data_IF_176929053375
#
_entry.id   IF_176929053375
#
_cell.length_a   1.000
_cell.length_b   1.000
_cell.length_c   1.000
_cell.angle_alpha   90.00
_cell.angle_beta   90.00
_cell.angle_gamma   90.00
#
_symmetry.space_group_name_H-M   'P 1'
#
loop_
_entity.id
_entity.type
_entity.pdbx_description
1 polymer ?
#
# COMPACT_ATOMS: atom_id res chain seq x y z
N UNK A 1 16.42 -6.26 28.10
CA UNK A 1 17.10 -4.87 28.59
C UNK A 1 16.54 -4.99 30.29
N UNK A 2 17.30 -4.57 31.25
CA UNK A 2 17.16 -4.83 32.78
C UNK A 2 16.72 -3.39 33.22
N UNK A 3 15.29 -3.14 33.47
CA UNK A 3 14.38 -2.38 33.88
C UNK A 3 14.29 -2.63 35.19
N UNK A 4 14.67 -1.51 36.08
CA UNK A 4 14.18 -1.64 37.25
C UNK A 4 13.18 -0.74 37.73
N UNK A 5 12.95 -0.78 39.11
CA UNK A 5 12.05 -0.08 39.92
C UNK A 5 12.12 1.56 39.86
N UNK A 6 13.07 2.24 39.84
CA UNK A 6 13.76 2.97 39.33
C UNK A 6 13.53 4.30 38.24
N UNK A 7 12.82 2.98 37.58
CA UNK A 7 12.52 3.51 35.65
C UNK A 7 11.43 3.64 35.73
N UNK A 8 10.20 3.47 36.57
CA UNK A 8 8.95 3.49 36.85
C UNK A 8 8.46 4.12 35.41
N UNK A 9 8.87 6.00 35.37
CA UNK A 9 8.79 6.67 34.28
C UNK A 9 8.34 6.06 33.37
N UNK A 10 9.39 5.38 32.99
CA UNK A 10 9.72 4.62 31.91
C UNK A 10 8.85 3.70 31.31
N UNK A 11 7.51 2.88 32.15
CA UNK A 11 6.83 1.80 31.82
C UNK A 11 5.97 2.45 30.76
N UNK A 12 4.93 3.76 31.35
CA UNK A 12 4.20 4.13 30.13
C UNK A 12 4.80 4.51 28.55
N UNK A 13 5.83 4.85 28.52
CA UNK A 13 6.72 5.17 27.38
C UNK A 13 6.66 3.47 26.71
N UNK A 14 7.26 2.52 27.19
CA UNK A 14 7.36 1.29 26.68
C UNK A 14 5.76 0.51 26.17
N UNK A 15 5.11 0.59 26.83
CA UNK A 15 3.43 -0.10 26.55
C UNK A 15 3.34 1.04 25.74
N UNK A 16 3.53 2.16 25.15
CA UNK A 16 2.85 3.27 24.53
C UNK A 16 3.83 2.78 22.78
N UNK A 17 4.84 2.62 22.81
CA UNK A 17 5.78 2.06 22.06
C UNK A 17 5.15 1.28 21.90
N UNK A 18 5.13 -0.13 22.18
CA UNK A 18 4.86 -1.54 22.08
C UNK A 18 3.46 -1.49 21.46
N UNK A 19 2.52 -0.33 21.93
CA UNK A 19 1.16 -0.31 21.06
C UNK A 19 1.05 0.26 19.97
N UNK A 20 1.87 0.91 19.45
CA UNK A 20 1.97 1.71 17.98
C UNK A 20 2.81 0.59 17.26
N UNK A 21 3.78 0.44 18.04
CA UNK A 21 4.86 -0.81 16.66
C UNK A 21 4.59 -2.50 16.96
N UNK A 22 4.90 -2.96 15.69
CA UNK A 22 3.96 -4.28 16.23
C UNK A 22 5.41 -5.38 15.73
N UNK A 23 5.76 -4.57 14.45
CA UNK A 23 7.17 -5.36 14.26
C UNK A 23 8.01 -4.56 14.11
N UNK A 24 9.71 -4.93 13.65
CA UNK A 24 10.64 -4.06 13.67
C UNK A 24 10.39 -3.09 12.79
N UNK A 25 9.46 -3.04 11.69
CA UNK A 25 9.21 -1.87 10.57
C UNK A 25 7.87 -1.61 10.78
N UNK A 26 7.06 -2.11 11.29
CA UNK A 26 5.16 -2.12 11.21
C UNK A 26 4.60 -1.02 12.80
N UNK A 27 4.04 0.13 12.02
CA UNK A 27 3.29 0.61 12.81
C UNK A 27 1.92 -0.31 13.15
N UNK A 28 0.97 -0.13 14.08
CA UNK A 28 0.01 -0.43 14.27
C UNK A 28 -0.86 0.49 14.02
N UNK A 29 -1.90 0.18 13.25
CA UNK A 29 -3.03 1.03 13.34
C UNK A 29 -3.64 1.68 14.11
N UNK A 30 -3.63 0.94 15.18
CA UNK A 30 -4.14 1.79 16.40
C UNK A 30 -3.20 3.06 17.25
N UNK A 31 -2.05 3.31 16.52
CA UNK A 31 -0.81 3.85 16.64
C UNK A 31 -1.45 5.61 16.57
N UNK A 32 -2.39 5.78 15.74
CA UNK A 32 -3.33 7.27 15.63
C UNK A 32 -4.44 6.99 14.55
N UNK A 33 -5.82 7.66 15.26
CA UNK A 33 -6.97 8.02 14.00
C UNK A 33 -6.59 8.36 13.10
N UNK A 34 -5.59 8.74 12.63
CA UNK A 34 -5.19 9.05 11.20
C UNK A 34 -5.02 8.11 10.39
N UNK A 35 -3.77 7.10 11.01
CA UNK A 35 -3.26 6.12 10.39
C UNK A 35 -4.07 5.06 10.31
N UNK A 36 -5.33 4.63 11.20
CA UNK A 36 -6.49 3.95 10.88
C UNK A 36 -7.10 4.09 10.16
N UNK A 37 -7.55 5.67 9.80
CA UNK A 37 -8.63 6.03 8.91
C UNK A 37 -7.76 6.05 7.24
N UNK A 38 -6.57 6.02 7.22
CA UNK A 38 -6.30 5.71 5.98
C UNK A 38 -5.74 4.68 5.32
N UNK A 39 -5.63 3.77 6.83
CA UNK A 39 -5.40 2.10 6.04
C UNK A 39 -6.66 1.68 5.85
N UNK A 40 -7.71 2.26 6.33
CA UNK A 40 -9.25 1.39 5.67
C UNK A 40 -9.52 1.87 4.69
N UNK A 41 -9.05 3.15 4.31
CA UNK A 41 -9.32 3.81 2.92
C UNK A 41 -8.23 3.01 1.92
N UNK A 42 -7.15 2.53 2.03
CA UNK A 42 -6.21 1.60 1.26
C UNK A 42 -6.61 0.57 0.74
N UNK A 43 -7.36 -0.24 1.79
CA UNK A 43 -8.09 -1.62 2.11
C UNK A 43 -9.42 -1.26 1.08
N UNK A 44 -10.01 -0.44 1.60
CA UNK A 44 -11.57 -0.12 0.19
C UNK A 44 -11.03 0.33 -0.78
N UNK A 45 -9.86 0.85 -1.22
CA UNK A 45 -9.32 1.11 -2.72
C UNK A 45 -8.43 -0.25 -3.38
N UNK A 46 -8.12 -0.97 -2.48
CA UNK A 46 -7.48 -2.29 -3.13
C UNK A 46 -8.26 -3.18 -3.75
N UNK A 47 -9.59 -3.37 -2.75
CA UNK A 47 -10.63 -4.18 -2.62
C UNK A 47 -11.67 -3.60 -3.95
N UNK A 48 -11.90 -2.53 -4.23
CA UNK A 48 -12.17 -1.92 -5.94
C UNK A 48 -11.26 -2.22 -6.77
N UNK A 49 -10.10 -2.11 -6.78
CA UNK A 49 -9.27 -2.18 -7.60
C UNK A 49 -9.63 -3.77 -8.45
N UNK A 50 -9.30 -4.84 -7.00
CA UNK A 50 -9.15 -6.02 -7.75
C UNK A 50 -10.55 -6.13 -8.02
N UNK A 51 -11.65 -6.07 -7.54
CA UNK A 51 -12.88 -6.00 -8.30
C UNK A 51 -13.60 -5.64 -9.79
N UNK A 52 -12.61 -4.46 -10.01
CA UNK A 52 -12.68 -3.87 -11.47
C UNK A 52 -11.43 -5.01 -12.39
N UNK A 53 -10.41 -5.38 -11.46
CA UNK A 53 -9.69 -6.05 -12.43
C UNK A 53 -9.90 -7.23 -12.87
N UNK A 54 -10.80 -7.83 -11.70
CA UNK A 54 -11.46 -9.68 -11.76
C UNK A 54 -12.42 -9.11 -12.93
N UNK A 55 -13.05 -8.23 -12.85
CA UNK A 55 -14.31 -8.04 -13.87
C UNK A 55 -13.65 -8.21 -15.52
N UNK A 56 -12.67 -7.45 -15.26
CA UNK A 56 -11.73 -7.71 -16.99
C UNK A 56 -11.54 -8.71 -16.95
N UNK A 57 -10.72 -9.51 -15.79
CA UNK A 57 -10.57 -10.82 -16.62
C UNK A 57 -11.69 -11.99 -16.73
N UNK A 58 -12.69 -11.28 -15.75
CA UNK A 58 -13.67 -12.96 -16.55
C UNK A 58 -14.21 -12.56 -18.08
N UNK A 59 -14.07 -11.25 -18.89
CA UNK A 59 -14.85 -11.24 -19.91
C UNK A 59 -13.87 -12.44 -20.36
N UNK A 60 -14.79 -13.19 -21.78
CA UNK A 60 -13.97 -13.42 -22.15
C UNK A 60 -13.44 -13.14 -23.50
N UNK A 61 -13.92 -12.32 -24.02
CA UNK A 61 -13.53 -11.01 -24.84
C UNK A 61 -12.21 -10.26 -24.10
N UNK A 62 -11.55 -10.00 -23.25
CA UNK A 62 -10.40 -9.22 -22.67
C UNK A 62 -9.80 -10.22 -22.58
N UNK A 63 -10.03 -11.52 -21.92
CA UNK A 63 -9.24 -13.03 -21.76
C UNK A 63 -8.58 -13.13 -22.77
N UNK A 64 -8.81 -13.05 -24.47
CA UNK A 64 -8.20 -13.74 -25.50
C UNK A 64 -6.85 -12.73 -25.75
N UNK A 65 -6.96 -11.40 -25.00
CA UNK A 65 -5.65 -10.36 -25.41
C UNK A 65 -5.03 -10.59 -24.57
N UNK A 66 -4.76 -11.53 -23.23
CA UNK A 66 -3.98 -11.18 -22.52
C UNK A 66 -3.29 -12.33 -22.51
N UNK A 67 -1.99 -12.38 -22.39
CA UNK A 67 -0.51 -13.54 -22.07
C UNK A 67 -1.30 -14.57 -21.13
N UNK A 68 -1.54 -14.28 -19.99
CA UNK A 68 -2.08 -14.66 -18.82
C UNK A 68 -3.24 -13.86 -18.26
N UNK A 69 -4.35 -14.77 -17.04
CA UNK A 69 -5.20 -14.24 -16.71
C UNK A 69 -4.99 -13.68 -15.26
N UNK A 70 -4.02 -13.17 -14.90
CA UNK A 70 -3.54 -12.25 -13.59
C UNK A 70 -3.40 -11.28 -13.39
N UNK A 71 -3.84 -10.38 -12.26
CA UNK A 71 -3.39 -9.13 -11.61
C UNK A 71 -2.00 -9.13 -11.32
N UNK A 72 -1.03 -8.45 -12.26
CA UNK A 72 0.16 -7.96 -11.75
C UNK A 72 0.42 -6.36 -11.33
N UNK A 73 1.74 -6.20 -11.13
CA UNK A 73 2.03 -4.98 -10.38
C UNK A 73 3.07 -4.62 -10.82
N UNK A 74 3.56 -3.49 -11.57
CA UNK A 74 4.04 -3.05 -12.14
C UNK A 74 4.73 -1.10 -11.94
N UNK A 75 5.43 -1.02 -11.82
CA UNK A 75 5.71 1.10 -11.35
C UNK A 75 5.13 0.77 -10.13
N UNK A 76 4.63 0.35 -9.19
CA UNK A 76 3.24 0.64 -8.64
C UNK A 76 1.95 0.74 -8.72
N UNK A 77 1.92 -0.03 -10.06
CA UNK A 77 0.57 0.37 -10.61
C UNK A 77 0.02 -1.38 -10.84
N UNK A 78 -1.27 -1.62 -10.77
CA UNK A 78 -1.79 -2.40 -11.07
C UNK A 78 -2.20 -2.63 -12.75
N UNK A 79 -1.42 -3.63 -13.13
CA UNK A 79 -1.85 -4.35 -14.72
C UNK A 79 -2.38 -5.62 -14.88
N UNK A 80 -2.15 -5.60 -16.15
CA UNK A 80 -2.74 -7.43 -17.00
C UNK A 80 -1.36 -7.04 -17.97
N UNK A 81 -1.61 -8.37 -17.80
CA UNK A 81 -0.36 -8.76 -18.88
C UNK A 81 -0.74 -8.80 -20.45
N UNK A 82 -0.60 -8.36 -21.24
CA UNK A 82 -1.26 -7.89 -22.61
C UNK A 82 -0.59 -8.64 -23.88
N UNK A 83 -1.15 -9.30 -24.64
CA UNK A 83 -0.63 -9.79 -25.99
C UNK A 83 0.15 -8.83 -26.83
N UNK A 84 1.39 -8.12 -27.15
CA UNK A 84 1.71 -7.11 -27.71
C UNK A 84 0.62 -6.42 -28.92
N UNK A 85 0.40 -7.57 -30.00
CA UNK A 85 -0.29 -7.66 -30.77
C UNK A 85 -1.92 -7.19 -30.38
N UNK A 86 -1.88 -7.26 -29.24
CA UNK A 86 -3.63 -6.78 -28.77
C UNK A 86 -3.69 -5.49 -28.06
N UNK A 87 -2.79 -4.82 -28.33
CA UNK A 87 -2.33 -3.67 -27.11
C UNK A 87 -3.56 -2.44 -27.38
N UNK A 88 -3.93 -2.51 -28.91
CA UNK A 88 -4.79 -1.68 -29.56
C UNK A 88 -5.99 -1.79 -28.46
N UNK A 89 -6.60 -3.00 -28.14
CA UNK A 89 -7.81 -3.51 -27.74
C UNK A 89 -8.34 -3.55 -26.51
N UNK A 90 -6.94 -3.31 -25.65
CA UNK A 90 -7.00 -2.67 -24.66
C UNK A 90 -6.29 -1.02 -24.49
N UNK A 91 -7.57 -0.21 -23.96
CA UNK A 91 -7.28 0.97 -23.79
C UNK A 91 -6.49 1.35 -22.32
N UNK A 92 -5.46 2.10 -21.95
CA UNK A 92 -4.35 1.64 -20.79
C UNK A 92 -3.20 2.60 -21.10
N UNK A 93 -2.73 2.19 -20.05
CA UNK A 93 -1.02 2.73 -20.00
C UNK A 93 -0.15 1.31 -20.05
N UNK A 94 0.55 1.70 -21.29
CA UNK A 94 1.86 0.68 -20.54
C UNK A 94 2.55 0.84 -19.82
N UNK A 95 2.89 0.26 -18.98
CA UNK A 95 4.22 0.09 -17.62
C UNK A 95 5.47 -0.34 -17.85
N UNK A 96 5.69 -1.61 -18.86
CA UNK A 96 6.42 -2.31 -18.19
C UNK A 96 5.98 -3.08 -20.06
N UNK A 97 7.61 -3.80 -20.16
CA UNK A 97 7.35 -5.41 -21.60
C UNK A 97 8.00 -6.53 -20.80
N UNK A 98 8.12 -7.77 -21.23
CA UNK A 98 8.45 -8.41 -21.31
C UNK A 98 9.71 -8.71 -21.74
N UNK A 99 10.73 -9.13 -21.76
CA UNK A 99 12.65 -9.28 -22.76
C UNK A 99 12.45 -9.02 -23.70
N UNK A 100 10.95 -9.93 -24.51
CA UNK A 100 11.26 -10.47 -25.30
C UNK A 100 10.40 -9.11 -26.35
N UNK A 101 9.75 -8.57 -25.49
CA UNK A 101 8.34 -7.28 -25.69
C UNK A 101 7.21 -7.97 -26.35
N UNK A 102 7.15 -9.20 -26.46
CA UNK A 102 6.16 -10.02 -26.53
C UNK A 102 4.49 -9.89 -25.14
N UNK A 103 5.10 -9.50 -24.52
CA UNK A 103 3.62 -9.50 -23.05
C UNK A 103 4.33 -7.45 -22.74
N UNK A 104 3.07 -7.13 -22.98
CA UNK A 104 3.03 -5.14 -22.40
C UNK A 104 2.16 -5.44 -20.93
N UNK A 105 2.62 -4.90 -19.79
CA UNK A 105 2.26 -4.75 -18.70
C UNK A 105 0.98 -3.26 -18.77
N UNK A 106 -0.18 -3.51 -19.26
CA UNK A 106 -0.96 -2.62 -19.26
C UNK A 106 -1.79 -2.06 -17.83
N UNK A 107 -1.69 -0.84 -17.50
CA UNK A 107 -2.81 -0.59 -16.52
C UNK A 107 -4.00 -0.01 -17.27
N UNK A 108 -4.86 -0.83 -17.01
CA UNK A 108 -6.51 -0.73 -17.76
C UNK A 108 -6.92 0.61 -17.18
N UNK A 109 -7.98 1.54 -18.17
CA UNK A 109 -8.41 2.95 -18.27
C UNK A 109 -9.29 2.54 -17.08
N UNK A 110 -9.86 1.57 -16.80
CA UNK A 110 -10.72 1.68 -15.73
C UNK A 110 -10.36 1.78 -14.41
N UNK A 111 -9.09 1.31 -13.97
CA UNK A 111 -8.62 1.52 -12.95
C UNK A 111 -7.12 2.65 -12.11
N UNK A 112 -7.17 3.48 -13.86
CA UNK A 112 -5.66 4.30 -13.57
C UNK A 112 -6.57 5.22 -12.72
N UNK A 113 -7.68 5.60 -12.50
CA UNK A 113 -8.07 6.78 -11.11
C UNK A 113 -7.91 6.16 -9.89
N UNK A 114 -8.35 4.64 -9.63
CA UNK A 114 -7.85 4.14 -8.40
C UNK A 114 -7.04 3.57 -8.02
N UNK A 115 -6.38 3.81 -9.17
CA UNK A 115 -4.51 3.37 -8.79
C UNK A 115 -3.96 4.98 -8.27
N UNK A 116 -4.20 5.81 -8.99
CA UNK A 116 -3.82 7.18 -8.28
C UNK A 116 -4.29 7.51 -6.84
N UNK A 117 -5.65 7.02 -6.88
CA UNK A 117 -5.95 7.51 -5.60
C UNK A 117 -5.41 6.15 -4.00
N UNK A 118 -5.15 5.21 -4.55
CA UNK A 118 -3.86 4.47 -3.82
C UNK A 118 -2.89 4.79 -3.48
N UNK A 119 -2.13 5.33 -4.44
CA UNK A 119 -0.56 5.77 -4.49
C UNK A 119 -0.78 7.53 -3.23
N UNK A 120 -2.04 8.18 -3.96
CA UNK A 120 -2.49 9.54 -2.59
C UNK A 120 -2.28 8.88 -1.25
N UNK A 121 -3.52 7.35 -1.34
CA UNK A 121 -3.50 7.20 0.24
C UNK A 121 -2.35 6.36 0.84
N UNK A 122 -1.09 6.29 0.40
CA UNK A 122 0.02 5.60 0.38
C UNK A 122 1.21 6.72 1.19
N UNK A 123 0.81 8.03 0.33
CA UNK A 123 1.38 9.19 0.76
C UNK A 123 0.96 9.52 2.04
N UNK A 124 -0.27 9.04 2.24
CA UNK A 124 -1.25 10.37 3.60
C UNK A 124 -0.88 9.29 4.83
N UNK A 125 -0.56 7.73 4.13
CA UNK A 125 0.14 7.12 5.57
C UNK A 125 1.50 6.94 5.43
N UNK A 126 2.37 7.45 4.60
CA UNK A 126 3.62 7.72 5.25
C UNK A 126 3.70 9.00 6.10
N UNK A 127 2.66 9.86 5.64
CA UNK A 127 2.65 11.16 6.57
C UNK A 127 2.01 11.08 8.03
N UNK A 128 1.06 10.05 8.23
CA UNK A 128 0.53 9.34 9.63
C UNK A 128 1.51 8.84 10.01
N UNK A 129 2.42 8.36 9.46
CA UNK A 129 3.31 7.19 9.99
C UNK A 129 4.18 8.10 10.92
N UNK A 130 5.13 8.98 9.80
CA UNK A 130 6.03 9.76 10.52
C UNK A 130 5.61 10.95 11.87
N UNK A 131 4.20 11.11 11.62
CA UNK A 131 3.48 11.96 13.17
C UNK A 131 3.80 10.75 14.36
N UNK A 132 3.57 10.07 13.85
CA UNK A 132 3.79 8.79 14.88
C UNK A 132 5.31 8.92 15.26
N UNK A 133 5.71 8.41 14.99
CA UNK A 133 7.14 8.64 15.07
C UNK A 133 7.91 9.72 15.84
N UNK A 134 7.59 10.87 15.35
CA UNK A 134 7.53 11.89 15.77
C UNK A 134 7.44 12.40 17.14
N UNK A 135 5.88 11.94 17.01
CA UNK A 135 5.16 11.97 18.63
C UNK A 135 5.70 10.72 19.67
N UNK A 136 6.27 9.73 19.51
CA UNK A 136 7.52 8.70 20.28
C UNK A 136 8.38 9.61 20.27
N UNK A 137 9.07 10.08 19.43
CA UNK A 137 10.52 10.81 19.70
C UNK A 137 10.25 12.15 20.85
N UNK A 138 9.14 13.04 20.83
CA UNK A 138 9.05 13.67 21.87
C UNK A 138 8.34 13.11 22.77
N UNK A 139 8.31 11.78 23.07
CA UNK A 139 7.91 11.45 24.56
C UNK A 139 9.13 10.97 24.93
N UNK A 140 10.15 10.30 23.97
CA UNK A 140 11.33 9.60 24.44
C UNK A 140 11.98 10.66 25.12
N UNK A 141 12.12 12.22 24.67
CA UNK A 141 12.80 13.32 25.35
C UNK A 141 12.29 13.61 26.53
N UNK A 142 10.94 13.88 26.37
CA UNK A 142 10.51 13.89 28.05
C UNK A 142 11.05 13.10 28.78
N UNK A 143 11.33 11.73 28.41
CA UNK A 143 11.20 11.06 29.47
C UNK A 143 12.79 11.06 29.77
N UNK A 144 13.42 11.59 28.48
CA UNK A 144 15.17 11.18 28.81
C UNK A 144 15.38 12.49 29.43
N UNK A 145 14.66 13.35 30.08
CA UNK A 145 14.93 14.60 31.06
C UNK A 145 14.99 13.94 32.25
N UNK A 146 14.57 12.85 32.73
CA UNK A 146 14.53 12.75 33.79
C UNK A 146 15.68 11.81 34.51
#
# INVERSE_FOLDING_TARGET
>A
MCIRAGLEPLTPLLEEIRRCILAEDEISDDASPALHSVRRTIRNINDKIHGAMNNLLNSSTTRSYLQDAVITMRNGRYCIPVKAEYKGQVPGMIHDQSSTGSTLFIEPMSVVKLNNDLKEAFLKEQEAIEAVLAELSNLTAQYAAY
#
